data_IF_634346839745
#
_entry.id   IF_634346839745
#
_cell.length_a   1.000
_cell.length_b   1.000
_cell.length_c   1.000
_cell.angle_alpha   90.00
_cell.angle_beta   90.00
_cell.angle_gamma   90.00
#
_symmetry.space_group_name_H-M   'P 1'
#
loop_
_entity.id
_entity.type
_entity.pdbx_description
1 polymer ?
#
# COMPACT_ATOMS: atom_id res chain seq x y z
N UNK A 1 5.02 -34.14 -22.46
CA UNK A 1 4.43 -34.05 -20.78
C UNK A 1 6.03 -33.57 -19.93
N UNK A 2 6.17 -32.73 -19.63
CA UNK A 2 4.34 -31.66 -18.81
C UNK A 2 5.44 -30.34 -18.40
N UNK A 3 4.75 -29.40 -19.04
CA UNK A 3 5.35 -28.23 -19.59
C UNK A 3 5.14 -27.36 -18.22
N UNK A 4 5.89 -27.09 -17.29
CA UNK A 4 5.80 -25.96 -16.11
C UNK A 4 6.14 -24.90 -16.30
N UNK A 5 4.40 -24.48 -16.28
CA UNK A 5 4.06 -23.08 -16.45
C UNK A 5 4.11 -22.43 -15.17
N UNK A 6 5.24 -21.47 -15.04
CA UNK A 6 5.70 -20.41 -13.77
C UNK A 6 4.95 -20.01 -14.14
N UNK A 7 3.45 -20.00 -13.15
CA UNK A 7 2.69 -18.88 -13.01
C UNK A 7 3.12 -17.42 -12.18
N UNK A 8 3.36 -16.71 -12.87
CA UNK A 8 3.85 -15.52 -12.55
C UNK A 8 3.07 -14.37 -11.79
N UNK A 9 2.92 -14.37 -10.67
CA UNK A 9 1.90 -13.67 -10.10
C UNK A 9 2.03 -12.11 -10.39
N UNK A 10 1.76 -11.47 -11.69
CA UNK A 10 1.75 -9.93 -12.38
C UNK A 10 1.15 -9.31 -10.90
N UNK A 11 1.24 -8.48 -10.07
CA UNK A 11 0.51 -8.10 -9.20
C UNK A 11 0.43 -6.51 -10.40
N UNK A 12 -0.35 -6.46 -10.86
CA UNK A 12 -1.13 -5.59 -11.69
C UNK A 12 -1.44 -4.57 -11.11
N UNK A 13 -0.45 -3.35 -10.59
CA UNK A 13 -0.11 -1.70 -9.99
C UNK A 13 -1.21 -1.38 -11.38
N UNK A 14 -2.03 -0.81 -10.61
CA UNK A 14 -2.65 0.25 -12.24
C UNK A 14 -2.11 1.16 -12.75
N UNK A 15 -1.05 0.88 -13.54
CA UNK A 15 0.01 1.51 -14.19
C UNK A 15 -0.90 2.91 -15.32
N UNK A 16 -2.16 2.55 -15.47
CA UNK A 16 -2.70 3.66 -16.16
C UNK A 16 -2.86 5.09 -15.48
N UNK A 17 -2.88 5.06 -14.01
CA UNK A 17 -3.22 5.91 -13.25
C UNK A 17 -2.34 7.19 -12.83
N UNK A 18 -1.23 6.61 -13.51
CA UNK A 18 0.81 6.87 -13.21
C UNK A 18 1.04 8.00 -14.27
N UNK A 19 0.61 9.02 -14.36
CA UNK A 19 1.36 10.12 -15.68
C UNK A 19 2.65 10.60 -14.49
N UNK A 20 3.49 9.84 -14.52
CA UNK A 20 4.25 10.41 -14.58
C UNK A 20 5.92 11.28 -15.36
N UNK A 21 5.93 12.52 -14.71
CA UNK A 21 6.66 13.44 -15.97
C UNK A 21 8.15 13.51 -15.78
N UNK A 22 8.61 12.37 -14.68
CA UNK A 22 10.18 12.19 -14.78
C UNK A 22 10.45 11.66 -13.73
N UNK A 23 11.71 11.26 -13.42
CA UNK A 23 12.95 10.98 -12.43
C UNK A 23 13.65 12.13 -12.24
N UNK A 24 13.48 12.90 -11.14
CA UNK A 24 14.69 13.95 -10.87
C UNK A 24 15.60 13.27 -9.91
N UNK A 25 16.86 13.02 -10.40
CA UNK A 25 17.72 12.55 -9.89
C UNK A 25 17.91 10.96 -9.32
N UNK A 26 16.89 10.13 -10.51
CA UNK A 26 16.87 8.76 -10.30
C UNK A 26 15.81 7.98 -9.24
N UNK A 27 15.55 8.83 -8.11
CA UNK A 27 14.71 8.51 -7.06
C UNK A 27 14.00 9.17 -6.12
N UNK A 28 13.68 9.80 -7.07
CA UNK A 28 12.39 11.19 -6.80
C UNK A 28 10.90 10.76 -7.85
N UNK A 29 9.75 10.15 -7.31
CA UNK A 29 8.82 10.02 -8.49
C UNK A 29 7.92 11.35 -8.47
N UNK A 30 7.74 11.95 -9.77
CA UNK A 30 7.12 13.67 -9.81
C UNK A 30 5.92 12.65 -10.28
N UNK A 31 4.71 13.35 -9.61
CA UNK A 31 3.27 12.66 -10.19
C UNK A 31 2.90 14.46 -10.83
N UNK A 32 2.39 14.16 -12.07
CA UNK A 32 1.92 15.10 -12.64
C UNK A 32 0.18 15.71 -11.81
N UNK A 33 0.27 17.08 -12.25
CA UNK A 33 -0.71 17.62 -11.47
C UNK A 33 -2.11 17.37 -12.22
N UNK A 34 -1.89 16.64 -13.81
CA UNK A 34 -3.47 16.28 -14.64
C UNK A 34 -3.85 15.02 -13.42
N UNK A 35 -2.91 14.06 -13.17
CA UNK A 35 -3.16 12.87 -12.55
C UNK A 35 -3.34 13.05 -11.04
N UNK A 36 -3.10 14.08 -10.85
CA UNK A 36 -3.52 15.16 -9.05
C UNK A 36 -5.19 15.47 -8.98
N UNK A 37 -5.38 15.75 -10.42
CA UNK A 37 -6.88 17.03 -10.40
C UNK A 37 -7.53 15.90 -10.81
N UNK A 38 -7.33 14.77 -11.77
CA UNK A 38 -8.00 13.37 -11.83
C UNK A 38 -8.17 12.58 -10.86
N UNK A 39 -7.65 12.11 -10.03
CA UNK A 39 -7.63 11.56 -8.38
C UNK A 39 -7.83 12.29 -7.58
N UNK A 40 -8.18 13.86 -7.47
CA UNK A 40 -8.82 14.26 -6.40
C UNK A 40 -10.49 14.61 -7.07
N UNK A 41 -10.59 14.27 -8.20
CA UNK A 41 -12.01 14.95 -8.50
C UNK A 41 -12.42 13.48 -8.29
N UNK A 42 -12.03 12.40 -8.70
CA UNK A 42 -12.77 10.87 -8.04
C UNK A 42 -12.79 10.68 -6.70
N UNK A 43 -11.55 11.03 -5.96
CA UNK A 43 -11.67 11.08 -4.34
C UNK A 43 -12.87 12.19 -3.96
N UNK A 44 -12.64 13.18 -4.25
CA UNK A 44 -14.23 14.36 -4.14
C UNK A 44 -15.25 13.65 -4.50
N UNK A 45 -15.60 12.89 -5.84
CA UNK A 45 -16.64 12.02 -6.35
C UNK A 45 -17.35 10.75 -5.42
N UNK A 46 -16.17 10.09 -5.26
CA UNK A 46 -16.43 9.18 -4.07
C UNK A 46 -16.63 9.90 -2.74
N UNK A 47 -16.74 10.40 -2.64
CA UNK A 47 -16.81 10.96 -1.27
C UNK A 47 -17.72 12.00 -0.89
N UNK A 48 -18.13 12.43 -2.18
CA UNK A 48 -20.12 13.37 -2.24
C UNK A 48 -20.59 12.66 -1.29
N UNK A 49 -20.90 11.45 -1.53
CA UNK A 49 -21.91 10.58 -0.20
C UNK A 49 -21.16 10.38 1.32
N UNK A 50 -20.03 10.59 1.79
CA UNK A 50 -19.25 10.61 3.09
C UNK A 50 -18.91 12.59 3.26
N UNK A 51 -19.56 13.10 3.70
CA UNK A 51 -19.31 14.64 3.93
C UNK A 51 -17.40 14.53 4.91
N UNK A 52 -16.58 14.97 4.10
CA UNK A 52 -15.34 15.11 4.43
C UNK A 52 -13.98 16.03 3.58
N UNK A 53 -14.79 16.79 2.43
CA UNK A 53 -14.31 17.81 1.95
C UNK A 53 -14.69 19.10 1.69
N UNK A 54 -14.62 20.41 2.75
CA UNK A 54 -14.19 21.71 2.01
C UNK A 54 -12.93 21.98 1.61
N UNK A 55 -12.68 21.18 0.28
CA UNK A 55 -11.12 22.46 -0.05
C UNK A 55 -12.34 23.44 -0.92
N UNK A 56 -12.14 24.56 0.59
CA UNK A 56 -12.73 26.12 0.70
C UNK A 56 -11.81 27.17 -0.27
N UNK A 57 -10.30 26.19 -0.36
CA UNK A 57 -9.05 27.54 -1.34
C UNK A 57 -8.54 26.64 -1.64
N UNK A 58 -8.46 26.48 -3.07
CA UNK A 58 -7.47 25.21 -3.69
C UNK A 58 -6.35 26.69 -4.58
N UNK A 59 -6.07 27.71 -4.13
CA UNK A 59 -5.12 28.48 -4.21
C UNK A 59 -3.68 28.54 -3.68
N UNK A 60 -3.81 27.57 -2.49
CA UNK A 60 -2.29 27.69 -1.97
C UNK A 60 -2.16 25.81 -2.09
N UNK A 61 -1.37 25.49 -3.11
CA UNK A 61 -0.84 24.43 -3.01
C UNK A 61 0.98 24.20 -2.64
N UNK A 62 1.62 23.40 -1.73
CA UNK A 62 2.56 23.19 -1.37
C UNK A 62 3.16 22.04 -2.06
N UNK A 63 4.34 22.14 -2.48
CA UNK A 63 5.37 20.51 -2.68
C UNK A 63 5.51 19.83 -1.69
N UNK A 64 5.43 18.51 -1.26
CA UNK A 64 5.71 17.54 -0.27
C UNK A 64 6.53 16.40 -0.67
N UNK A 65 7.65 16.09 0.19
CA UNK A 65 8.61 15.22 -0.49
C UNK A 65 8.13 13.57 0.68
N UNK A 66 7.15 12.96 -0.10
CA UNK A 66 7.22 11.44 0.57
C UNK A 66 8.65 10.52 1.00
N UNK A 67 8.63 10.13 1.95
CA UNK A 67 9.85 8.78 2.16
C UNK A 67 8.73 7.43 2.58
N UNK A 68 9.38 6.41 2.11
CA UNK A 68 8.67 5.25 3.31
C UNK A 68 9.53 4.16 3.60
N UNK A 69 8.89 3.93 4.85
CA UNK A 69 9.73 2.68 5.70
C UNK A 69 9.86 1.27 5.23
N UNK A 70 9.10 1.20 3.42
CA UNK A 70 9.02 -0.04 3.05
C UNK A 70 9.26 0.07 1.66
N UNK A 71 9.53 1.14 1.08
CA UNK A 71 9.58 1.49 -0.41
C UNK A 71 11.19 2.59 -0.37
N UNK A 72 12.17 2.22 -0.91
CA UNK A 72 13.08 3.09 -1.06
C UNK A 72 13.07 4.76 -1.83
N UNK A 73 12.44 4.56 -2.59
CA UNK A 73 12.00 5.83 -3.64
C UNK A 73 10.86 6.96 -2.26
N UNK A 74 11.48 8.15 -2.68
CA UNK A 74 11.06 9.45 -2.70
C UNK A 74 10.36 9.75 -3.30
N UNK A 75 8.66 10.58 -3.30
CA UNK A 75 7.95 10.85 -3.77
C UNK A 75 7.24 12.21 -3.51
N UNK A 76 7.62 13.32 -4.65
CA UNK A 76 7.07 14.34 -4.67
C UNK A 76 5.50 14.59 -5.44
N UNK A 77 4.99 15.31 -4.07
CA UNK A 77 3.30 15.80 -4.71
C UNK A 77 3.13 17.43 -4.12
N UNK A 78 2.16 17.66 -5.23
CA UNK A 78 2.49 18.87 -4.95
C UNK A 78 0.19 19.24 -4.74
N UNK A 79 0.70 19.58 -3.86
CA UNK A 79 -1.16 19.15 -2.81
C UNK A 79 -1.66 20.44 -2.11
N UNK A 80 -2.51 20.53 -1.99
CA UNK A 80 -3.27 22.04 -1.46
C UNK A 80 -3.26 21.70 0.04
N UNK A 81 -2.43 23.01 0.84
CA UNK A 81 -2.28 23.43 2.44
C UNK A 81 -3.36 22.87 3.25
N UNK A 82 -4.45 23.30 2.82
CA UNK A 82 -5.76 23.00 3.77
C UNK A 82 -6.20 21.44 3.80
N UNK A 83 -5.90 20.25 3.28
CA UNK A 83 -5.29 19.00 2.87
C UNK A 83 -5.29 18.55 4.14
N UNK A 84 -5.87 17.22 5.14
CA UNK A 84 -6.04 16.71 5.83
C UNK A 84 -4.93 15.92 6.04
N UNK A 85 -4.22 15.15 6.82
CA UNK A 85 -3.31 14.18 7.45
C UNK A 85 -4.34 12.55 6.62
N UNK A 86 -5.00 12.98 6.78
CA UNK A 86 -5.93 11.63 6.37
C UNK A 86 -5.95 11.26 4.90
N UNK A 87 -6.43 12.51 4.35
CA UNK A 87 -7.01 13.07 2.73
C UNK A 87 -5.29 12.29 1.93
N UNK A 88 -4.11 13.51 2.37
CA UNK A 88 -2.79 12.90 2.38
C UNK A 88 -2.56 11.22 2.01
N UNK A 89 -2.32 10.70 2.95
CA UNK A 89 -2.64 9.45 2.69
C UNK A 89 -3.46 8.48 2.21
N UNK A 90 -4.68 8.49 2.39
CA UNK A 90 -5.76 8.11 1.21
C UNK A 90 -4.86 8.38 -0.57
N UNK A 91 -4.94 9.67 -0.53
CA UNK A 91 -4.48 10.03 -2.26
C UNK A 91 -3.52 9.45 -2.41
N UNK A 92 -2.34 9.02 -1.70
CA UNK A 92 -1.03 8.50 -1.49
C UNK A 92 -1.49 7.14 -2.25
N UNK A 93 -1.77 6.41 -1.04
CA UNK A 93 -2.69 5.14 -0.82
C UNK A 93 -3.12 5.11 -2.58
N UNK A 94 -4.38 5.22 -2.79
CA UNK A 94 -4.89 5.02 -4.16
C UNK A 94 -4.08 5.83 -5.65
N UNK A 95 -2.81 6.57 -5.00
CA UNK A 95 -2.23 7.40 -6.64
C UNK A 95 -1.33 6.31 -6.69
N UNK A 96 -0.49 5.54 -5.71
CA UNK A 96 0.22 4.38 -5.69
C UNK A 96 -0.10 3.04 -5.78
N UNK A 97 -1.31 2.95 -5.22
CA UNK A 97 -1.93 1.73 -5.62
C UNK A 97 -1.47 0.77 -4.51
N UNK A 98 -0.89 1.25 -3.09
CA UNK A 98 -1.20 0.47 -2.10
C UNK A 98 -1.72 -0.30 -1.25
N UNK A 99 -1.82 -1.34 -1.01
CA UNK A 99 -2.50 -2.26 0.11
C UNK A 99 -2.62 -1.96 1.24
N UNK A 100 -4.07 -2.09 1.56
CA UNK A 100 -4.84 -1.77 2.70
C UNK A 100 -4.90 -2.79 3.27
N UNK A 101 -5.13 -4.34 2.85
CA UNK A 101 -4.80 -5.87 2.86
C UNK A 101 -4.36 -6.39 2.04
N UNK A 102 -3.31 -7.25 2.19
CA UNK A 102 -3.05 -8.84 1.07
C UNK A 102 -3.20 -9.70 1.71
N UNK A 103 -3.13 -10.78 1.29
CA UNK A 103 -2.69 -12.27 1.70
C UNK A 103 -1.70 -13.03 0.70
N UNK A 104 -1.19 -13.58 2.23
CA UNK A 104 -0.05 -14.87 0.96
C UNK A 104 -0.91 -16.37 1.11
N UNK A 105 -1.71 -16.38 0.62
CA UNK A 105 -2.91 -17.65 0.03
C UNK A 105 -2.21 -18.58 0.32
N UNK A 106 -1.25 -19.01 -0.85
CA UNK A 106 0.14 -20.70 -0.25
C UNK A 106 0.65 -20.38 1.08
N UNK A 107 0.98 -19.59 2.07
CA UNK A 107 0.91 -19.72 3.37
C UNK A 107 0.07 -19.64 4.34
N UNK A 108 -1.02 -18.89 3.94
CA UNK A 108 -2.80 -18.84 4.84
C UNK A 108 -1.77 -17.47 6.05
N UNK A 109 -1.17 -16.75 5.37
CA UNK A 109 -1.37 -15.56 6.17
C UNK A 109 -2.00 -13.93 5.29
N UNK A 110 -2.57 -13.57 6.26
CA UNK A 110 -2.63 -12.23 5.60
C UNK A 110 -2.02 -11.13 6.59
N UNK A 111 -2.22 -9.51 5.42
CA UNK A 111 -1.97 -8.65 6.22
C UNK A 111 -2.54 -7.55 6.35
N UNK A 112 -2.59 -6.82 7.54
CA UNK A 112 -3.76 -5.59 7.36
C UNK A 112 -2.30 -4.72 7.28
N UNK A 113 -2.33 -3.15 6.71
CA UNK A 113 -1.62 -2.41 6.81
C UNK A 113 -2.56 -0.66 7.37
N UNK A 114 -1.16 -0.49 8.17
CA UNK A 114 -2.23 1.07 8.76
C UNK A 114 -1.11 2.04 7.92
N UNK A 115 -1.69 2.68 8.06
CA UNK A 115 -0.15 4.55 7.26
C UNK A 115 -0.86 5.38 8.24
N UNK A 116 0.67 5.84 8.37
CA UNK A 116 0.62 7.26 9.49
C UNK A 116 1.56 8.29 8.92
N UNK A 117 1.50 9.35 8.92
CA UNK A 117 2.59 10.47 8.28
C UNK A 117 3.20 10.77 9.72
N UNK A 118 4.60 11.22 9.78
CA UNK A 118 5.36 11.36 11.23
C UNK A 118 6.16 12.41 9.72
N UNK A 119 5.99 13.63 10.93
CA UNK A 119 6.94 14.94 10.66
C UNK A 119 7.67 15.41 11.70
N UNK A 120 9.08 15.84 11.40
CA UNK A 120 9.80 16.25 12.39
C UNK A 120 9.96 15.23 13.56
N UNK A 121 10.09 13.69 13.00
CA UNK A 121 9.98 12.58 14.25
C UNK A 121 8.70 12.38 14.73
N UNK A 122 7.98 12.51 14.79
CA UNK A 122 6.72 12.88 15.17
C UNK A 122 4.89 12.93 14.44
N UNK A 123 4.48 11.73 14.81
CA UNK A 123 3.36 10.71 14.15
C UNK A 123 2.10 12.49 14.37
N UNK A 124 1.74 12.64 13.07
CA UNK A 124 1.40 13.98 12.67
C UNK A 124 -0.44 13.02 12.54
N UNK A 125 -1.95 14.34 13.77
CA UNK A 125 -2.97 13.36 13.95
C UNK A 125 -3.41 13.38 12.50
N UNK A 126 -4.65 12.19 12.09
CA UNK A 126 -4.80 12.17 10.83
C UNK A 126 -6.21 13.18 10.43
N UNK A 127 -6.92 13.86 11.55
CA UNK A 127 -7.32 15.20 11.80
C UNK A 127 -6.78 16.69 11.29
N UNK A 128 -5.56 17.08 11.32
CA UNK A 128 -4.93 17.70 11.05
C UNK A 128 -4.96 18.20 9.73
N UNK A 129 -4.90 19.57 9.35
CA UNK A 129 -4.36 20.13 7.74
C UNK A 129 -3.00 20.01 7.65
N UNK A 130 -2.48 19.87 6.47
CA UNK A 130 -1.16 20.44 6.66
C UNK A 130 -0.51 21.39 7.27
N UNK A 131 -1.41 22.46 7.15
CA UNK A 131 -1.48 24.04 7.26
C UNK A 131 -1.08 23.91 9.00
N UNK A 132 -1.93 22.85 9.91
CA UNK A 132 -2.03 22.89 11.39
C UNK A 132 -1.20 22.46 11.96
N UNK A 133 -0.14 21.33 10.53
CA UNK A 133 0.90 20.61 11.13
C UNK A 133 2.49 21.35 11.10
N UNK A 134 2.19 22.48 10.25
CA UNK A 134 3.12 23.43 10.14
C UNK A 134 4.02 22.82 8.87
N UNK A 135 3.03 21.58 8.04
CA UNK A 135 3.82 21.62 7.21
C UNK A 135 4.05 22.56 5.93
N UNK A 136 5.09 22.74 5.36
CA UNK A 136 5.39 23.93 4.69
C UNK A 136 5.77 23.48 3.44
N UNK A 137 5.95 24.19 2.08
CA UNK A 137 6.78 24.10 0.67
C UNK A 137 7.68 23.33 0.94
N UNK A 138 8.08 22.33 0.13
CA UNK A 138 9.36 21.75 0.12
C UNK A 138 9.43 20.67 1.23
N UNK A 139 7.99 20.11 2.53
CA UNK A 139 8.71 19.82 3.65
C UNK A 139 8.70 18.27 3.42
N UNK A 140 9.92 17.44 3.89
CA UNK A 140 9.98 16.17 3.64
C UNK A 140 9.11 15.81 4.86
N UNK A 141 8.35 14.43 4.74
CA UNK A 141 7.45 13.56 5.24
C UNK A 141 7.88 11.84 5.17
N UNK A 142 7.60 11.68 6.33
CA UNK A 142 7.88 10.06 6.43
C UNK A 142 6.36 9.39 6.02
N UNK A 143 6.11 8.40 5.17
CA UNK A 143 5.07 7.87 5.50
C UNK A 143 5.16 6.33 6.15
N UNK A 144 5.05 6.44 7.42
CA UNK A 144 4.93 5.10 8.20
C UNK A 144 3.92 4.28 7.98
N UNK A 145 4.31 2.49 7.46
CA UNK A 145 3.64 1.78 7.12
C UNK A 145 3.72 0.57 8.19
N UNK A 146 3.17 0.36 8.58
CA UNK A 146 2.68 -0.69 9.68
C UNK A 146 2.01 -2.30 9.10
N UNK A 147 2.66 -3.22 9.45
CA UNK A 147 1.84 -4.53 8.77
C UNK A 147 1.61 -5.09 9.95
N UNK A 148 0.47 -5.30 10.52
CA UNK A 148 -0.37 -6.72 10.93
C UNK A 148 -0.18 -7.58 10.71
N UNK A 149 0.12 -8.73 10.87
CA UNK A 149 -0.24 -10.18 10.17
C UNK A 149 -0.98 -10.80 11.06
N UNK A 150 -1.57 -11.90 10.40
CA UNK A 150 -2.64 -13.15 11.30
C UNK A 150 -2.17 -14.48 10.28
N UNK A 151 -1.83 -15.33 11.36
CA UNK A 151 -1.78 -16.64 10.45
C UNK A 151 -3.56 -17.14 11.06
N UNK A 152 -3.57 -17.24 9.62
CA UNK A 152 -4.99 -17.65 9.16
C UNK A 152 -5.24 -19.40 9.91
N UNK A 153 -4.19 -20.11 9.77
CA UNK A 153 -4.38 -21.31 10.49
C UNK A 153 -4.79 -20.90 11.85
N UNK A 154 -3.81 -20.18 12.38
CA UNK A 154 -4.84 -20.64 14.16
C UNK A 154 -5.70 -19.96 14.10
N UNK A 155 -6.03 -18.99 13.69
CA UNK A 155 -7.03 -17.91 13.67
C UNK A 155 -8.45 -19.10 13.46
N UNK A 156 -8.03 -19.97 12.44
CA UNK A 156 -9.49 -21.21 12.40
C UNK A 156 -9.78 -22.36 13.06
N UNK A 157 -8.31 -22.41 13.43
CA UNK A 157 -7.78 -23.74 14.50
C UNK A 157 -8.76 -23.01 15.88
N UNK A 158 -8.17 -21.93 16.16
CA UNK A 158 -9.09 -21.02 17.35
C UNK A 158 -10.34 -20.94 17.38
N UNK A 159 -11.48 -21.03 16.49
CA UNK A 159 -12.29 -20.68 15.72
C UNK A 159 -13.08 -21.93 16.27
N UNK A 160 -12.58 -22.96 15.34
CA UNK A 160 -12.82 -24.79 15.68
C UNK A 160 -12.96 -24.44 17.27
N UNK A 161 -11.70 -24.76 17.67
CA UNK A 161 -12.03 -25.09 18.88
C UNK A 161 -12.35 -24.19 19.63
N UNK A 162 -12.86 -22.85 19.94
CA UNK A 162 -14.02 -22.33 20.86
C UNK A 162 -15.54 -23.01 20.59
N UNK A 163 -15.76 -23.35 18.71
CA UNK A 163 -16.93 -23.32 19.11
C UNK A 163 -17.73 -24.70 18.80
N UNK A 164 -16.69 -25.75 19.52
CA UNK A 164 -17.07 -26.96 19.41
C UNK A 164 -17.51 -27.54 18.19
N UNK A 165 -16.43 -26.52 16.85
CA UNK A 165 -17.42 -26.91 15.59
C UNK A 165 -16.37 -27.56 14.68
N UNK A 166 -15.90 -28.66 15.35
CA UNK A 166 -14.88 -30.14 14.95
C UNK A 166 -15.78 -30.99 14.14
N UNK A 167 -17.27 -30.66 13.71
CA UNK A 167 -18.07 -31.70 13.64
C UNK A 167 -19.42 -31.13 12.17
N UNK A 168 -18.79 -30.76 11.41
CA UNK A 168 -20.06 -30.66 10.21
C UNK A 168 -19.70 -30.57 8.93
N UNK A 169 -18.52 -30.91 8.72
CA UNK A 169 -18.45 -30.98 7.27
C UNK A 169 -18.11 -32.47 6.83
N UNK A 170 -18.39 -32.48 5.34
CA UNK A 170 -18.08 -33.75 4.66
C UNK A 170 -16.90 -34.44 5.06
N UNK A 171 -16.37 -35.28 5.27
CA UNK A 171 -15.17 -36.00 5.51
C UNK A 171 -14.01 -35.63 4.37
N UNK A 172 -14.50 -35.57 3.10
CA UNK A 172 -14.11 -35.26 1.86
C UNK A 172 -13.18 -34.22 2.05
N UNK A 173 -14.10 -33.03 2.38
CA UNK A 173 -14.04 -31.10 2.40
C UNK A 173 -12.59 -31.18 3.58
N UNK A 174 -12.97 -31.77 4.88
CA UNK A 174 -12.00 -31.96 5.64
C UNK A 174 -10.78 -32.19 5.73
N UNK A 175 -10.45 -33.61 4.90
CA UNK A 175 -8.83 -33.86 4.58
C UNK A 175 -8.82 -33.04 3.53
N UNK A 176 -8.93 -32.48 2.85
CA UNK A 176 -8.66 -31.38 1.43
C UNK A 176 -8.08 -30.06 2.40
N UNK A 177 -8.70 -29.89 3.68
CA UNK A 177 -8.53 -28.64 4.46
C UNK A 177 -7.32 -28.95 5.06
N UNK A 178 -7.16 -30.13 5.51
CA UNK A 178 -6.01 -30.04 6.48
C UNK A 178 -5.03 -30.25 5.36
N UNK A 179 -4.84 -30.94 4.68
CA UNK A 179 -3.84 -30.77 3.67
C UNK A 179 -3.24 -29.48 3.19
N UNK A 180 -4.06 -28.54 2.56
CA UNK A 180 -3.72 -27.01 2.69
C UNK A 180 -3.20 -26.61 3.69
N UNK A 181 -4.10 -26.46 5.22
CA UNK A 181 -3.26 -26.88 6.02
C UNK A 181 -1.83 -26.68 6.45
N UNK A 182 -1.44 -27.87 6.31
CA UNK A 182 -0.16 -28.75 6.09
C UNK A 182 0.81 -28.37 5.28
N UNK A 183 0.50 -28.15 4.21
CA UNK A 183 1.25 -27.56 2.97
C UNK A 183 1.34 -26.40 3.34
N UNK A 184 0.86 -25.14 3.47
CA UNK A 184 1.34 -23.99 4.11
C UNK A 184 1.98 -24.05 5.19
N UNK A 185 1.91 -25.02 6.40
CA UNK A 185 2.76 -24.89 7.69
C UNK A 185 4.42 -25.08 6.98
N UNK A 186 4.14 -26.33 5.82
CA UNK A 186 5.57 -26.45 5.55
C UNK A 186 5.95 -25.51 4.62
N UNK A 187 5.28 -24.95 3.79
CA UNK A 187 6.04 -23.82 3.02
C UNK A 187 6.21 -22.81 4.06
N UNK A 188 5.65 -22.21 4.54
CA UNK A 188 6.70 -21.13 5.47
C UNK A 188 7.24 -21.46 6.56
N UNK A 189 7.29 -22.96 7.25
CA UNK A 189 8.47 -23.18 8.13
C UNK A 189 8.24 -22.55 9.71
N UNK A 190 9.34 -22.34 10.01
CA UNK A 190 9.57 -21.41 11.30
C UNK A 190 8.83 -19.87 11.16
N UNK A 191 8.24 -19.03 11.45
CA UNK A 191 7.49 -17.96 11.61
C UNK A 191 8.65 -16.77 12.18
N UNK A 192 9.68 -16.06 11.36
CA UNK A 192 10.28 -15.04 12.27
C UNK A 192 10.23 -13.78 11.60
N UNK A 193 10.41 -12.75 12.87
CA UNK A 193 10.19 -11.05 12.40
C UNK A 193 10.83 -10.68 11.10
N UNK A 194 12.13 -11.18 10.88
CA UNK A 194 12.64 -11.49 9.35
C UNK A 194 12.12 -11.69 8.49
N UNK A 195 11.25 -12.92 8.68
CA UNK A 195 10.47 -13.60 7.07
C UNK A 195 9.21 -12.84 7.70
N UNK A 196 8.27 -12.17 8.38
CA UNK A 196 7.44 -11.67 8.16
C UNK A 196 7.67 -10.00 7.54
N UNK A 197 8.39 -9.42 8.04
CA UNK A 197 8.77 -8.48 7.59
C UNK A 197 9.26 -8.48 5.95
N UNK A 198 10.32 -9.55 5.70
CA UNK A 198 10.29 -9.73 4.37
C UNK A 198 9.08 -10.15 3.09
N UNK A 199 7.78 -10.40 4.00
CA UNK A 199 6.90 -10.79 2.94
C UNK A 199 5.52 -9.49 2.68
N UNK A 200 6.03 -9.03 4.30
CA UNK A 200 5.52 -7.52 4.16
C UNK A 200 5.97 -6.50 3.41
N UNK A 201 7.70 -6.41 3.18
CA UNK A 201 7.98 -5.51 1.88
C UNK A 201 7.72 -5.97 0.85
N UNK A 202 7.81 -7.01 0.55
CA UNK A 202 7.50 -7.50 -0.74
C UNK A 202 6.34 -6.95 -1.25
N UNK A 203 5.03 -6.66 -0.80
CA UNK A 203 4.12 -5.80 -1.19
C UNK A 203 4.08 -4.58 -1.84
N UNK A 204 5.27 -3.53 -1.81
CA UNK A 204 5.52 -2.88 -1.96
C UNK A 204 6.91 -2.26 -2.90
N UNK A 205 7.31 -3.72 -3.49
CA UNK A 205 8.69 -3.55 -4.59
C UNK A 205 8.31 -2.59 -5.60
N UNK A 206 6.77 -3.08 -6.12
CA UNK A 206 6.34 -2.61 -7.60
C UNK A 206 6.40 -0.95 -7.72
N UNK A 207 6.54 -0.21 -5.86
CA UNK A 207 6.80 0.99 -6.02
C UNK A 207 7.96 1.48 -6.51
N UNK A 208 9.27 0.83 -5.88
CA UNK A 208 10.69 1.06 -6.37
C UNK A 208 10.70 0.68 -8.42
N UNK A 209 9.98 -0.23 -8.60
CA UNK A 209 10.16 -0.52 -9.99
C UNK A 209 9.90 0.38 -10.75
N UNK A 210 8.41 1.46 -10.34
CA UNK A 210 7.56 1.89 -11.21
C UNK A 210 8.53 3.27 -11.80
N UNK A 211 9.39 3.68 -10.92
CA UNK A 211 10.48 4.87 -11.61
C UNK A 211 11.82 4.30 -12.08
N UNK A 212 12.02 2.61 -12.64
CA UNK A 212 12.73 2.23 -13.31
C UNK A 212 11.97 2.37 -14.75
N UNK A 213 11.06 2.09 -15.19
CA UNK A 213 10.29 2.05 -16.34
C UNK A 213 10.29 3.83 -17.47
N UNK A 214 10.63 4.58 -16.07
CA UNK A 214 10.37 5.99 -16.78
C UNK A 214 12.20 6.28 -17.30
N UNK A 215 13.01 5.94 -16.66
CA UNK A 215 14.07 5.60 -17.52
C UNK A 215 14.25 5.32 -19.06
N UNK A 216 14.07 4.38 -18.49
CA UNK A 216 13.79 3.38 -19.85
C UNK A 216 13.56 4.30 -21.05
N UNK A 217 12.15 4.88 -21.02
CA UNK A 217 11.37 5.67 -22.17
C UNK A 217 12.22 7.24 -22.58
N UNK A 218 12.90 7.94 -21.55
CA UNK A 218 13.61 8.69 -21.74
C UNK A 218 15.10 8.81 -22.95
N UNK A 219 15.94 7.29 -22.52
CA UNK A 219 16.93 6.69 -23.32
C UNK A 219 16.64 6.87 -24.54
N UNK A 220 14.85 6.27 -25.10
CA UNK A 220 14.61 6.29 -26.55
C UNK A 220 13.93 7.67 -27.50
N UNK A 221 14.38 8.70 -26.74
CA UNK A 221 13.34 9.58 -27.35
C UNK A 221 14.42 11.19 -27.86
N UNK A 222 15.58 10.76 -28.29
CA UNK A 222 16.85 10.92 -28.74
C UNK A 222 17.45 10.96 -29.89
#
# INVERSE_FOLDING_TARGET
MTDNSRRDTYIHGNLDKLTTIGTVQGNVLIVNEKAIKDNLGRIQGALSSRHLYPVENVSDYIKVIIKSNRFGRKIQLQVPQGMTIKALIDFEVDLLGLPWRKSLDELMISFNFRYYVVYQGKKVPLNKTLRDANIHDGAELELSIVAIWTDEVEEVEGVEAKNGLAVMYEIGGRMQQLATREAARKARGVITTSKIKSWANSFFTFVDELGELTKGNEANSH
#
